data_IF_479142469277
#
_entry.id   IF_479142469277
#
_cell.length_a   1.000
_cell.length_b   1.000
_cell.length_c   1.000
_cell.angle_alpha   90.00
_cell.angle_beta   90.00
_cell.angle_gamma   90.00
#
_symmetry.space_group_name_H-M   'P 1'
#
loop_
_entity.id
_entity.type
_entity.pdbx_description
1 polymer ?
#
# COMPACT_ATOMS: atom_id res chain seq x y z
N UNK A 1 -20.63 -30.70 -33.28
CA UNK A 1 -21.35 -30.32 -32.23
C UNK A 1 -21.10 -28.90 -31.69
N UNK A 2 -21.29 -28.00 -31.56
CA UNK A 2 -20.86 -26.79 -31.10
C UNK A 2 -21.03 -26.84 -29.44
N UNK A 3 -19.29 -26.98 -28.84
CA UNK A 3 -19.57 -26.40 -27.47
C UNK A 3 -19.58 -25.30 -27.26
N UNK A 4 -20.54 -25.22 -26.52
CA UNK A 4 -21.11 -23.87 -26.06
C UNK A 4 -19.84 -23.00 -24.76
N UNK A 5 -19.88 -21.53 -25.09
CA UNK A 5 -18.97 -20.76 -24.33
C UNK A 5 -20.21 -20.71 -22.60
N UNK A 6 -19.87 -21.59 -21.84
CA UNK A 6 -20.51 -21.82 -20.37
C UNK A 6 -18.81 -21.34 -19.46
N UNK A 7 -17.96 -21.11 -19.97
CA UNK A 7 -16.57 -21.38 -18.85
C UNK A 7 -16.09 -20.00 -18.46
N UNK A 8 -15.99 -18.82 -19.84
CA UNK A 8 -15.62 -17.55 -19.58
C UNK A 8 -16.48 -17.19 -18.23
N UNK A 9 -17.95 -17.27 -17.94
CA UNK A 9 -18.42 -16.35 -16.95
C UNK A 9 -18.41 -16.86 -16.10
N UNK A 10 -18.06 -18.30 -15.63
CA UNK A 10 -17.83 -18.83 -14.51
C UNK A 10 -16.13 -18.44 -13.79
N UNK A 11 -15.20 -18.37 -14.31
CA UNK A 11 -13.88 -17.73 -13.87
C UNK A 11 -13.99 -16.33 -13.93
N UNK A 12 -14.55 -15.70 -14.15
CA UNK A 12 -14.95 -13.88 -13.75
C UNK A 12 -15.52 -14.38 -12.51
N UNK A 13 -16.48 -14.79 -11.71
CA UNK A 13 -16.98 -15.09 -10.78
C UNK A 13 -16.65 -15.35 -9.77
N UNK A 14 -15.35 -16.16 -9.96
CA UNK A 14 -14.29 -16.59 -8.98
C UNK A 14 -13.04 -16.01 -8.37
N UNK A 15 -13.40 -14.77 -9.03
CA UNK A 15 -11.68 -14.00 -9.12
C UNK A 15 -12.10 -12.64 -8.18
N UNK A 16 -13.81 -12.15 -8.08
CA UNK A 16 -14.31 -11.15 -7.84
C UNK A 16 -14.23 -10.08 -8.64
N UNK A 17 -13.91 -10.35 -9.94
CA UNK A 17 -13.63 -8.92 -11.00
C UNK A 17 -14.96 -8.49 -11.05
N UNK A 18 -15.82 -7.45 -10.63
CA UNK A 18 -17.04 -6.92 -11.40
C UNK A 18 -16.87 -6.96 -13.38
N UNK A 19 -17.43 -7.05 -13.83
CA UNK A 19 -17.60 -7.45 -15.05
C UNK A 19 -16.92 -5.89 -16.07
N UNK A 20 -15.80 -5.03 -16.94
CA UNK A 20 -15.59 -4.23 -17.17
C UNK A 20 -16.58 -4.12 -17.89
N UNK A 21 -17.15 -3.09 -18.50
CA UNK A 21 -18.26 -2.16 -19.10
C UNK A 21 -17.26 -2.11 -20.73
N UNK A 22 -17.41 -3.07 -21.07
CA UNK A 22 -16.96 -2.91 -22.64
C UNK A 22 -16.94 -1.68 -23.19
N UNK A 23 -17.72 -0.47 -22.79
CA UNK A 23 -17.39 0.66 -23.50
C UNK A 23 -15.85 1.48 -22.62
N UNK A 24 -15.55 0.72 -21.78
CA UNK A 24 -14.43 1.72 -21.38
C UNK A 24 -13.30 1.25 -21.76
N UNK A 25 -13.66 0.75 -22.96
CA UNK A 25 -11.74 0.23 -23.40
C UNK A 25 -11.66 0.93 -24.43
N UNK A 26 -13.08 1.81 -25.05
CA UNK A 26 -12.71 2.56 -26.20
C UNK A 26 -12.98 4.20 -25.88
N UNK A 27 -12.85 3.93 -24.70
CA UNK A 27 -12.73 5.71 -24.51
C UNK A 27 -11.04 6.22 -24.14
N UNK A 28 -11.32 7.50 -24.80
CA UNK A 28 -9.87 8.23 -24.57
C UNK A 28 -9.40 8.59 -23.09
N UNK A 29 -10.57 8.84 -22.68
CA UNK A 29 -10.03 9.19 -20.89
C UNK A 29 -11.11 8.32 -20.18
N UNK A 30 -10.75 7.44 -18.80
CA UNK A 30 -11.18 7.12 -18.15
C UNK A 30 -11.93 8.20 -16.83
N UNK A 31 -13.29 8.27 -16.55
CA UNK A 31 -13.49 8.59 -15.99
C UNK A 31 -13.05 8.52 -14.54
N UNK A 32 -13.04 9.64 -13.68
CA UNK A 32 -12.41 9.97 -12.23
C UNK A 32 -12.78 8.27 -11.32
N UNK A 33 -14.17 8.03 -11.25
CA UNK A 33 -15.22 7.22 -10.73
C UNK A 33 -14.41 5.46 -11.00
N UNK A 34 -13.82 5.94 -12.09
CA UNK A 34 -13.14 4.15 -12.91
C UNK A 34 -11.84 4.30 -12.22
N UNK A 35 -11.06 5.22 -12.51
CA UNK A 35 -9.59 5.33 -11.72
C UNK A 35 -9.54 5.10 -10.21
N UNK A 36 -10.92 5.51 -9.16
CA UNK A 36 -11.51 5.21 -7.89
C UNK A 36 -11.01 4.14 -7.59
N UNK A 37 -11.26 3.24 -8.27
CA UNK A 37 -11.10 1.67 -8.53
C UNK A 37 -9.87 0.84 -8.00
N UNK A 38 -8.21 1.91 -8.16
CA UNK A 38 -7.44 1.46 -7.86
C UNK A 38 -7.06 2.00 -6.49
N UNK A 39 -7.06 1.13 -5.52
CA UNK A 39 -6.73 0.60 -4.58
C UNK A 39 -4.96 0.67 -3.45
N UNK A 40 -4.90 1.48 -2.41
CA UNK A 40 -3.06 1.26 -2.22
C UNK A 40 -2.91 -0.13 -2.80
N UNK A 41 -3.56 -1.16 -2.12
CA UNK A 41 -3.07 -2.39 -2.79
C UNK A 41 -2.73 -2.58 -3.87
N UNK A 42 -3.39 -2.29 -4.90
CA UNK A 42 -2.83 -2.53 -6.30
C UNK A 42 -1.33 -1.71 -6.53
N UNK A 43 -1.99 -0.22 -6.06
CA UNK A 43 -0.06 0.52 -6.17
C UNK A 43 0.83 -0.14 -5.45
N UNK A 44 1.23 -0.41 -4.73
CA UNK A 44 2.00 -1.10 -3.66
C UNK A 44 2.51 -2.66 -4.17
N UNK A 45 1.61 -3.67 -5.25
CA UNK A 45 1.98 -4.39 -5.41
C UNK A 45 2.62 -3.65 -7.04
N UNK A 46 2.11 -3.03 -7.96
CA UNK A 46 2.64 -2.32 -9.15
C UNK A 46 4.01 -1.64 -8.78
N UNK A 47 4.11 -1.44 -7.61
CA UNK A 47 5.90 -0.88 -6.91
C UNK A 47 7.02 -2.35 -7.00
N UNK A 48 6.29 -3.39 -6.35
CA UNK A 48 7.16 -4.51 -6.47
C UNK A 48 7.16 -5.01 -7.36
N UNK A 49 6.19 -4.66 -8.64
CA UNK A 49 6.70 -5.49 -9.87
C UNK A 49 7.70 -4.54 -10.55
N UNK A 50 7.34 -3.32 -10.25
CA UNK A 50 8.80 -2.46 -11.29
C UNK A 50 9.95 -2.42 -10.74
N UNK A 51 10.21 -2.55 -9.38
CA UNK A 51 11.23 -3.37 -8.63
C UNK A 51 11.56 -4.65 -9.22
N UNK A 52 11.08 -5.06 -9.31
CA UNK A 52 11.30 -6.93 -9.65
C UNK A 52 11.83 -6.70 -11.05
N UNK A 53 11.34 -5.56 -11.94
CA UNK A 53 11.64 -5.26 -13.32
C UNK A 53 10.84 -5.97 -14.46
N UNK A 54 9.89 -5.93 -13.77
CA UNK A 54 8.21 -6.07 -14.78
C UNK A 54 8.52 -5.16 -15.55
N UNK A 55 8.13 -5.89 -17.00
CA UNK A 55 7.99 -3.77 -17.99
C UNK A 55 6.77 -3.46 -17.46
N UNK A 56 6.74 -2.21 -18.38
CA UNK A 56 5.60 -1.69 -18.38
C UNK A 56 5.03 -0.96 -19.72
N UNK A 57 3.97 -1.65 -20.21
CA UNK A 57 4.15 -1.49 -21.65
C UNK A 57 3.33 -0.07 -22.01
N UNK A 58 3.77 0.62 -22.68
CA UNK A 58 3.55 1.84 -23.29
C UNK A 58 3.60 3.67 -22.47
N UNK A 59 4.38 3.06 -21.09
CA UNK A 59 5.35 3.83 -20.01
C UNK A 59 6.36 4.02 -20.20
N UNK A 60 6.76 5.60 -20.28
CA UNK A 60 8.26 5.59 -20.14
C UNK A 60 8.42 6.32 -19.18
N UNK A 61 10.27 6.79 -18.63
CA UNK A 61 10.46 7.19 -17.68
C UNK A 61 9.91 8.18 -17.12
N UNK A 62 9.85 8.89 -16.32
CA UNK A 62 9.91 10.38 -15.18
C UNK A 62 9.98 11.66 -16.62
N UNK A 63 8.91 12.20 -16.27
CA UNK A 63 9.27 13.66 -17.26
C UNK A 63 9.66 14.26 -16.34
N UNK A 64 8.54 14.50 -15.37
CA UNK A 64 8.69 15.87 -14.47
C UNK A 64 8.35 15.48 -13.36
N UNK A 65 7.80 13.94 -12.84
CA UNK A 65 7.78 14.02 -11.52
C UNK A 65 8.01 12.27 -11.21
N UNK A 66 8.64 12.37 -9.77
CA UNK A 66 9.28 10.99 -9.83
C UNK A 66 8.44 10.39 -8.01
N UNK A 67 8.07 9.32 -8.12
CA UNK A 67 7.81 8.60 -6.96
C UNK A 67 8.60 8.19 -6.14
N UNK A 68 8.33 8.61 -4.97
CA UNK A 68 9.54 8.20 -3.95
C UNK A 68 9.12 6.58 -3.55
N UNK A 69 10.07 5.89 -3.56
CA UNK A 69 10.12 4.39 -2.70
C UNK A 69 11.04 4.36 -1.62
N UNK A 70 12.27 4.69 -1.83
CA UNK A 70 12.97 5.10 -0.54
C UNK A 70 14.36 5.80 -1.44
N UNK A 71 15.21 6.13 -0.18
CA UNK A 71 15.98 7.40 -0.22
C UNK A 71 16.98 7.23 -2.09
N UNK A 72 17.12 5.41 -2.43
CA UNK A 72 17.95 5.59 -3.47
C UNK A 72 17.14 5.26 -4.84
N UNK A 73 15.87 5.14 -4.59
CA UNK A 73 14.62 4.19 -5.40
C UNK A 73 13.54 5.22 -5.78
N UNK A 74 13.81 5.45 -7.31
CA UNK A 74 12.65 6.92 -7.68
C UNK A 74 11.78 5.72 -8.96
N UNK A 75 10.93 6.21 -9.14
CA UNK A 75 9.94 5.01 -9.80
C UNK A 75 9.28 6.28 -10.69
N UNK A 76 8.30 5.98 -12.08
CA UNK A 76 7.72 6.40 -12.97
C UNK A 76 6.32 6.74 -11.79
N UNK A 77 5.59 7.73 -11.82
CA UNK A 77 4.27 8.15 -11.40
C UNK A 77 2.88 7.03 -12.38
N UNK A 78 3.32 7.26 -13.04
CA UNK A 78 2.34 7.20 -14.31
C UNK A 78 2.49 5.70 -14.68
N UNK A 79 3.74 5.09 -15.08
CA UNK A 79 3.80 3.81 -15.12
C UNK A 79 3.82 2.63 -13.71
N UNK A 80 3.59 3.32 -12.63
CA UNK A 80 2.91 2.59 -11.29
C UNK A 80 1.72 2.69 -11.37
N UNK A 81 0.83 3.46 -11.82
CA UNK A 81 -0.45 4.12 -11.87
C UNK A 81 -0.91 2.90 -12.82
N UNK A 82 -0.35 2.94 -14.01
CA UNK A 82 -0.79 2.25 -15.28
C UNK A 82 -0.76 0.91 -14.64
N UNK A 83 0.20 0.97 -14.08
CA UNK A 83 0.15 -0.61 -13.97
C UNK A 83 -0.58 -1.37 -12.63
N UNK A 84 -1.07 -0.55 -11.75
CA UNK A 84 -2.14 -0.94 -10.71
C UNK A 84 -3.33 -0.56 -11.52
N UNK A 85 -3.59 0.49 -12.37
CA UNK A 85 -4.88 0.57 -12.93
C UNK A 85 -5.04 -0.72 -13.98
N UNK A 86 -4.08 -1.72 -14.30
CA UNK A 86 -3.96 -2.76 -15.54
C UNK A 86 -4.88 -3.88 -14.08
N UNK A 87 -4.39 -3.99 -13.38
CA UNK A 87 -4.40 -4.46 -12.55
C UNK A 87 -5.60 -4.76 -11.32
N UNK A 88 -6.36 -3.53 -11.28
CA UNK A 88 -7.52 -2.47 -10.84
C UNK A 88 -8.75 -3.06 -11.67
N UNK A 89 -8.23 -2.80 -12.78
CA UNK A 89 -9.72 -2.84 -14.16
C UNK A 89 -9.65 -4.46 -14.95
N UNK A 90 -8.47 -4.92 -14.55
CA UNK A 90 -8.62 -6.20 -15.18
C UNK A 90 -8.38 -6.25 -17.24
N UNK A 91 -8.02 -4.83 -17.28
CA UNK A 91 -7.31 -4.92 -19.04
C UNK A 91 -6.08 -3.53 -18.96
N UNK A 92 -5.11 -3.91 -19.71
CA UNK A 92 -4.46 -2.90 -20.28
C UNK A 92 -5.16 -1.17 -20.15
N UNK A 93 -4.17 -0.53 -19.30
CA UNK A 93 -3.74 0.76 -19.11
C UNK A 93 -3.07 1.19 -19.69
N UNK A 94 -2.99 1.97 -20.87
CA UNK A 94 -1.93 2.95 -21.32
C UNK A 94 -2.35 4.66 -20.56
N UNK A 95 -0.57 4.99 -21.44
CA UNK A 95 -1.19 6.80 -20.61
C UNK A 95 -2.00 7.53 -21.46
N UNK A 96 -2.86 6.94 -22.17
CA UNK A 96 -3.71 7.59 -23.33
C UNK A 96 -4.73 7.59 -22.01
N UNK A 97 -5.33 6.64 -21.17
CA UNK A 97 -6.03 6.74 -20.69
C UNK A 97 -6.75 7.74 -19.49
N UNK A 98 -5.70 8.24 -18.80
CA UNK A 98 -5.38 9.18 -17.80
C UNK A 98 -4.52 10.06 -17.65
N UNK A 99 -4.79 11.37 -17.48
CA UNK A 99 -3.21 12.33 -16.81
C UNK A 99 -2.66 11.89 -15.26
N UNK A 100 -1.14 12.27 -15.54
CA UNK A 100 -1.11 12.33 -13.94
C UNK A 100 0.05 13.79 -14.00
N UNK A 101 -0.09 14.50 -13.06
CA UNK A 101 0.27 15.40 -13.20
C UNK A 101 -0.22 16.13 -11.94
N UNK A 102 0.09 17.23 -10.79
CA UNK A 102 -0.61 18.31 -9.99
C UNK A 102 -2.34 17.94 -9.80
N UNK A 103 -2.68 17.56 -8.89
CA UNK A 103 -4.01 17.71 -8.95
C UNK A 103 -5.14 16.56 -9.40
N UNK A 104 -3.75 15.51 -10.07
CA UNK A 104 -4.52 14.54 -11.06
C UNK A 104 -5.14 13.42 -10.28
N UNK A 105 -6.29 12.65 -10.01
CA UNK A 105 -7.01 11.62 -9.08
C UNK A 105 -5.47 10.68 -9.67
N UNK A 106 -4.66 10.35 -10.70
CA UNK A 106 -3.71 9.31 -10.31
C UNK A 106 -2.34 9.85 -9.24
N UNK A 107 -2.06 11.26 -9.18
CA UNK A 107 -1.33 11.72 -7.87
C UNK A 107 -2.17 11.62 -6.44
N UNK A 108 -3.28 12.07 -6.45
CA UNK A 108 -4.09 11.58 -5.21
C UNK A 108 -4.29 10.19 -4.58
N UNK A 109 -4.23 9.37 -5.69
CA UNK A 109 -4.56 7.78 -5.04
C UNK A 109 -3.26 6.98 -4.65
N UNK A 110 -2.19 7.60 -5.36
CA UNK A 110 -0.69 7.54 -5.15
C UNK A 110 -0.44 7.70 -3.67
N UNK A 111 -0.78 8.94 -3.74
CA UNK A 111 -0.48 10.43 -2.02
C UNK A 111 -1.36 9.06 -1.07
N UNK A 112 -2.22 8.91 -1.24
CA UNK A 112 -3.37 8.39 -0.40
C UNK A 112 -2.63 7.00 -0.17
N UNK A 113 -2.16 6.25 -1.04
CA UNK A 113 -1.44 5.00 -1.05
C UNK A 113 -0.07 5.08 0.20
N UNK A 114 0.17 6.27 0.58
CA UNK A 114 1.68 6.66 1.10
C UNK A 114 2.72 6.69 0.54
N UNK A 115 2.88 7.50 -0.71
CA UNK A 115 3.93 7.46 -1.39
C UNK A 115 3.99 8.75 -1.46
N UNK A 116 5.41 9.48 -1.30
CA UNK A 116 5.17 10.94 -1.87
C UNK A 116 5.68 11.01 -3.31
N UNK A 117 5.20 11.92 -3.94
CA UNK A 117 5.72 12.93 -5.40
C UNK A 117 6.25 13.73 -5.29
N UNK A 118 7.94 14.02 -6.02
CA UNK A 118 8.49 14.94 -5.79
C UNK A 118 8.87 15.86 -7.41
N UNK A 119 8.77 17.09 -7.61
CA UNK A 119 9.80 17.10 -9.22
C UNK A 119 10.72 16.69 -9.49
N UNK A 120 11.19 16.23 -10.53
CA UNK A 120 12.49 15.74 -10.86
C UNK A 120 13.66 16.93 -10.68
N UNK A 121 14.77 16.33 -10.15
CA UNK A 121 15.65 17.41 -9.31
C UNK A 121 15.59 17.80 -8.31
N UNK A 122 14.47 17.58 -7.23
CA UNK A 122 14.32 18.42 -5.88
C UNK A 122 14.58 16.53 -4.81
N UNK A 123 15.80 17.65 -4.01
CA UNK A 123 16.09 16.00 -3.02
C UNK A 123 14.61 16.01 -1.82
N UNK A 124 14.87 15.08 -1.78
CA UNK A 124 13.60 15.02 -0.18
C UNK A 124 14.39 15.45 0.93
N UNK A 125 13.94 16.39 1.15
CA UNK A 125 14.37 16.94 2.05
C UNK A 125 13.05 16.62 3.23
N UNK A 126 13.87 15.67 4.23
CA UNK A 126 12.68 15.24 5.58
C UNK A 126 12.76 16.11 6.38
N UNK A 127 11.56 16.62 6.88
CA UNK A 127 11.37 16.93 8.18
C UNK A 127 11.87 15.95 9.18
N UNK A 128 13.16 16.41 10.07
CA UNK A 128 13.45 15.58 11.16
C UNK A 128 12.52 15.52 11.93
N UNK A 129 11.17 15.07 11.78
CA UNK A 129 10.24 15.34 12.94
C UNK A 129 10.72 14.97 14.38
N UNK A 130 10.90 15.26 15.28
CA UNK A 130 11.36 14.66 16.58
C UNK A 130 10.41 13.37 16.51
N UNK A 131 11.06 11.87 16.58
CA UNK A 131 10.49 10.47 16.33
C UNK A 131 9.82 10.50 18.19
N UNK A 132 8.37 10.92 17.77
CA UNK A 132 7.44 10.93 18.85
C UNK A 132 7.71 9.08 19.45
N UNK A 133 8.26 9.34 20.24
CA UNK A 133 8.75 7.86 21.59
C UNK A 133 7.95 7.53 21.42
N UNK A 134 8.74 5.37 21.47
CA UNK A 134 7.43 4.69 21.86
C UNK A 134 8.97 3.70 22.42
N UNK A 135 10.15 3.32 22.31
CA UNK A 135 10.70 2.80 23.32
C UNK A 135 12.06 3.41 24.46
N UNK A 136 11.87 4.14 25.46
CA UNK A 136 12.42 4.86 26.05
C UNK A 136 12.59 3.43 26.96
N UNK A 137 13.55 3.08 27.01
CA UNK A 137 14.42 2.04 28.18
C UNK A 137 14.47 2.60 29.15
N UNK A 138 13.76 3.11 30.11
CA UNK A 138 14.02 3.76 31.51
C UNK A 138 14.62 2.91 32.54
N UNK A 139 16.14 3.28 32.78
CA UNK A 139 16.81 2.74 34.06
C UNK A 139 16.35 4.42 35.02
N UNK A 140 15.86 3.95 35.74
CA UNK A 140 14.68 4.89 36.72
C UNK A 140 16.52 5.36 37.24
N UNK A 141 16.25 6.88 37.01
CA UNK A 141 17.19 7.67 37.49
C UNK A 141 18.57 8.73 36.75
N UNK A 142 18.66 8.18 35.22
CA UNK A 142 19.34 8.27 33.94
C UNK A 142 19.08 8.30 32.90
N UNK A 143 18.58 9.51 32.28
CA UNK A 143 18.50 9.26 30.76
C UNK A 143 19.51 9.56 29.98
N UNK A 144 19.64 7.92 28.98
CA UNK A 144 20.68 7.50 28.41
C UNK A 144 19.86 8.68 26.77
N UNK A 145 20.45 9.14 26.14
CA UNK A 145 19.87 9.37 25.00
C UNK A 145 20.73 8.43 24.08
N UNK A 146 19.85 7.11 23.58
CA UNK A 146 19.84 6.42 22.55
C UNK A 146 19.27 6.42 21.72
N UNK A 147 19.62 7.06 20.49
CA UNK A 147 18.68 7.45 18.77
C UNK A 147 18.62 5.58 18.34
N UNK A 148 17.65 5.51 18.64
CA UNK A 148 17.30 3.95 17.89
C UNK A 148 16.77 4.65 16.02
N UNK A 149 17.83 4.43 15.47
CA UNK A 149 17.61 3.89 14.28
C UNK A 149 16.65 3.39 13.95
N UNK A 150 15.64 3.43 13.81
CA UNK A 150 13.70 3.08 13.40
C UNK A 150 13.99 2.88 11.83
N UNK A 151 14.48 1.54 11.26
CA UNK A 151 14.09 1.20 10.14
C UNK A 151 13.04 1.41 9.63
N UNK A 152 13.19 2.35 8.74
CA UNK A 152 11.63 2.73 7.73
C UNK A 152 10.64 1.66 7.86
N UNK A 153 9.45 1.67 7.85
CA UNK A 153 8.61 0.67 7.23
C UNK A 153 8.40 1.39 5.68
N UNK A 154 8.22 0.61 4.31
CA UNK A 154 8.52 0.59 2.95
C UNK A 154 7.03 1.22 3.00
N UNK A 155 7.25 2.84 2.38
CA UNK A 155 6.03 3.43 1.65
C UNK A 155 4.92 2.76 1.53
N UNK A 156 3.79 2.89 2.11
CA UNK A 156 2.60 2.54 1.73
C UNK A 156 2.22 0.48 2.06
N UNK A 157 3.31 0.27 2.42
CA UNK A 157 2.73 -0.96 2.98
C UNK A 157 1.74 -1.28 3.90
N UNK A 158 1.39 -0.10 4.91
CA UNK A 158 0.33 -0.35 5.91
C UNK A 158 -0.89 0.09 5.49
N UNK A 159 -0.72 1.13 4.65
CA UNK A 159 -2.11 1.31 3.64
C UNK A 159 -2.73 0.18 3.18
N UNK A 160 -1.39 -0.70 1.96
CA UNK A 160 -1.74 -1.68 1.12
C UNK A 160 -2.02 -3.01 1.96
N UNK A 161 -1.70 -3.03 2.82
CA UNK A 161 -2.71 -4.63 3.95
C UNK A 161 -3.80 -4.03 4.48
N UNK A 162 -3.99 -2.71 5.01
CA UNK A 162 -5.15 -1.95 5.51
C UNK A 162 -6.36 -2.25 3.88
N UNK A 163 -6.02 -1.59 2.64
CA UNK A 163 -6.82 -1.89 1.15
C UNK A 163 -7.46 -3.44 1.25
N UNK A 164 -6.16 -4.13 1.39
CA UNK A 164 -6.12 -5.51 1.18
C UNK A 164 -7.25 -6.24 2.09
N UNK A 165 -6.84 -5.68 3.41
CA UNK A 165 -8.03 -6.36 4.70
C UNK A 165 -9.16 -6.18 4.16
N UNK A 166 -9.70 -4.72 3.94
CA UNK A 166 -11.39 -4.36 3.45
C UNK A 166 -11.91 -4.82 2.55
N UNK A 167 -11.15 -4.86 1.33
CA UNK A 167 -11.42 -5.76 0.04
C UNK A 167 -11.82 -7.04 0.03
N UNK A 168 -11.18 -7.87 1.33
CA UNK A 168 -11.49 -9.27 1.43
C UNK A 168 -12.50 -9.26 2.69
N UNK A 169 -12.03 -8.90 3.99
CA UNK A 169 -13.20 -8.60 4.29
C UNK A 169 -13.99 -7.76 4.32
N UNK A 170 -14.22 -6.85 4.08
CA UNK A 170 -15.26 -5.72 3.82
C UNK A 170 -14.53 -4.26 5.25
N UNK A 171 -14.06 -5.04 6.15
CA UNK A 171 -14.20 -3.81 6.94
C UNK A 171 -12.59 -3.82 7.97
N UNK A 172 -12.01 -3.53 8.39
CA UNK A 172 -11.19 -3.12 9.27
C UNK A 172 -11.43 -4.01 10.54
N UNK A 173 -11.05 -4.38 11.14
CA UNK A 173 -11.05 -5.00 12.90
C UNK A 173 -9.50 -5.75 12.99
N UNK A 174 -9.33 -5.90 14.34
CA UNK A 174 -8.06 -6.59 14.68
C UNK A 174 -8.44 -8.43 14.57
N UNK A 175 -7.26 -8.29 14.17
CA UNK A 175 -7.14 -10.13 13.56
C UNK A 175 -7.06 -11.08 14.90
N UNK A 176 -6.57 -10.63 15.84
CA UNK A 176 -6.50 -11.38 17.07
C UNK A 176 -7.91 -11.57 18.08
N UNK A 177 -8.04 -10.47 18.87
CA UNK A 177 -9.36 -10.24 19.72
C UNK A 177 -10.88 -9.52 18.75
N UNK A 178 -10.63 -9.92 17.25
CA UNK A 178 -11.74 -9.10 16.98
C UNK A 178 -12.46 -8.10 16.80
N UNK A 179 -12.32 -6.97 17.65
CA UNK A 179 -12.52 -5.99 18.12
C UNK A 179 -12.97 -4.72 16.87
N UNK A 180 -13.77 -4.48 16.22
CA UNK A 180 -14.14 -3.76 15.18
C UNK A 180 -13.74 -2.17 15.62
N UNK A 181 -12.99 -1.34 14.98
CA UNK A 181 -12.41 0.11 15.88
C UNK A 181 -13.75 0.78 15.31
N UNK A 182 -14.21 0.40 14.14
CA UNK A 182 -15.50 1.88 14.24
C UNK A 182 -16.81 1.37 14.52
N UNK A 183 -17.05 0.41 15.67
CA UNK A 183 -18.14 0.14 16.64
C UNK A 183 -17.30 0.98 17.65
N UNK A 184 -16.12 0.81 18.02
CA UNK A 184 -16.17 1.63 19.16
C UNK A 184 -15.52 3.14 19.22
N UNK A 185 -14.86 3.94 18.36
CA UNK A 185 -14.19 4.57 18.20
C UNK A 185 -15.31 5.49 17.01
N UNK A 186 -16.28 5.21 16.32
CA UNK A 186 -16.65 5.55 15.24
C UNK A 186 -15.94 5.49 13.79
N UNK A 187 -16.91 5.90 12.97
CA UNK A 187 -16.41 5.66 11.38
C UNK A 187 -15.30 6.95 11.14
N UNK A 188 -15.02 8.08 11.31
CA UNK A 188 -14.63 8.83 11.11
C UNK A 188 -12.92 8.63 11.47
N UNK A 189 -12.85 7.92 13.08
CA UNK A 189 -11.63 8.18 13.17
C UNK A 189 -11.06 6.74 13.91
N UNK A 190 -11.94 5.51 13.93
CA UNK A 190 -11.73 4.22 14.73
C UNK A 190 -10.46 3.55 13.81
N UNK A 191 -10.35 3.76 12.09
CA UNK A 191 -9.86 2.80 11.49
C UNK A 191 -8.57 3.10 12.03
N UNK A 192 -7.93 4.70 12.60
CA UNK A 192 -6.47 4.96 12.98
C UNK A 192 -6.09 3.84 14.35
N UNK A 193 -6.91 3.19 14.97
CA UNK A 193 -6.89 2.01 16.02
C UNK A 193 -6.01 1.11 15.53
N UNK A 194 -6.41 0.74 14.48
CA UNK A 194 -5.78 -0.52 13.82
C UNK A 194 -4.20 -0.62 13.23
N UNK A 195 -3.29 -0.93 13.75
CA UNK A 195 -2.28 -0.92 13.21
C UNK A 195 -1.74 -2.02 12.12
N UNK A 196 -0.88 -2.22 11.28
CA UNK A 196 0.05 -3.44 10.84
C UNK A 196 1.09 -3.86 11.40
N UNK A 197 1.38 -4.90 11.68
CA UNK A 197 2.11 -5.92 12.51
C UNK A 197 3.08 -6.92 11.66
N UNK A 198 3.97 -7.08 11.41
CA UNK A 198 4.83 -8.32 11.29
C UNK A 198 4.93 -9.50 11.70
N UNK A 199 3.71 -10.84 11.02
CA UNK A 199 3.14 -11.77 11.90
C UNK A 199 4.55 -12.61 12.34
N UNK A 200 5.67 -12.92 12.23
CA UNK A 200 6.59 -13.58 12.82
C UNK A 200 8.01 -12.71 13.35
N UNK A 201 7.98 -11.67 12.76
CA UNK A 201 9.32 -11.56 13.23
C UNK A 201 9.55 -9.95 13.77
N UNK A 202 9.97 -9.71 14.69
CA UNK A 202 10.22 -7.67 14.59
C UNK A 202 10.96 -6.73 13.28
N UNK A 203 10.66 -5.87 12.52
CA UNK A 203 11.22 -5.02 12.26
C UNK A 203 13.15 -4.59 12.54
N UNK A 204 12.55 -4.34 13.73
CA UNK A 204 14.69 -4.38 13.87
C UNK A 204 14.98 -5.27 14.26
N UNK A 205 14.86 -6.61 13.64
CA UNK A 205 15.20 -7.62 13.49
C UNK A 205 15.58 -7.96 11.94
N UNK A 206 14.75 -7.49 11.44
CA UNK A 206 14.99 -8.05 9.68
C UNK A 206 16.38 -7.44 9.08
N UNK A 207 16.59 -8.39 8.09
CA UNK A 207 17.94 -7.83 7.20
C UNK A 207 17.24 -6.89 6.09
N UNK A 208 18.91 -6.14 5.82
CA UNK A 208 18.30 -5.23 4.65
C UNK A 208 17.78 -5.98 3.68
N UNK A 209 17.77 -7.11 3.18
CA UNK A 209 17.07 -7.59 1.85
C UNK A 209 15.68 -8.43 2.72
N UNK A 210 15.31 -8.50 3.20
CA UNK A 210 14.07 -8.94 3.67
C UNK A 210 12.81 -8.36 2.72
N UNK A 211 12.25 -9.06 2.09
CA UNK A 211 11.43 -9.05 1.65
C UNK A 211 9.81 -9.47 2.18
N UNK A 212 8.96 -8.48 2.66
CA UNK A 212 8.09 -8.64 2.94
C UNK A 212 6.34 -9.02 1.96
N UNK A 213 5.58 -9.73 2.19
CA UNK A 213 4.71 -10.16 1.26
C UNK A 213 3.72 -9.64 2.25
N UNK A 214 2.31 -9.25 1.58
CA UNK A 214 1.15 -8.78 2.34
C UNK A 214 0.61 -9.63 3.63
N UNK A 215 0.94 -10.98 3.19
CA UNK A 215 0.40 -12.19 3.75
C UNK A 215 1.38 -12.19 5.33
N UNK A 216 2.76 -11.60 5.26
CA UNK A 216 3.50 -12.03 6.56
C UNK A 216 3.28 -10.54 7.32
N UNK A 217 1.82 -10.09 7.11
CA UNK A 217 1.34 -9.17 7.70
C UNK A 217 0.13 -9.34 8.38
N UNK A 218 0.17 -8.94 9.51
CA UNK A 218 -1.79 -8.76 9.87
C UNK A 218 -2.31 -7.39 10.73
N UNK A 219 -3.43 -7.17 10.73
CA UNK A 219 -3.89 -6.02 11.07
C UNK A 219 -4.33 -6.42 12.55
N UNK A 220 -3.65 -5.79 13.74
CA UNK A 220 -3.78 -5.68 14.94
C UNK A 220 -4.35 -4.04 15.52
N UNK A 221 -5.52 -3.96 16.60
CA UNK A 221 -5.67 -3.19 17.61
C UNK A 221 -4.20 -2.25 18.44
N UNK A 222 -4.49 -0.94 18.71
CA UNK A 222 -3.31 -0.67 19.47
C UNK A 222 -2.44 -1.55 20.73
N UNK A 223 -3.30 -2.41 21.14
CA UNK A 223 -3.59 -2.81 22.64
C UNK A 223 -2.76 -4.36 21.87
N UNK A 224 -3.64 -4.95 21.54
CA UNK A 224 -3.25 -6.28 20.77
C UNK A 224 -1.61 -6.25 20.26
N UNK A 225 -1.48 -4.75 19.43
CA UNK A 225 -0.06 -4.88 18.70
C UNK A 225 1.14 -4.66 19.76
N UNK A 226 1.04 -3.90 20.76
CA UNK A 226 1.49 -3.94 22.04
C UNK A 226 1.98 -5.27 22.96
N UNK A 227 0.94 -5.97 22.93
CA UNK A 227 1.40 -7.67 23.51
C UNK A 227 2.02 -8.28 22.60
N UNK A 228 1.99 -8.31 21.37
CA UNK A 228 2.46 -9.05 20.31
C UNK A 228 4.11 -8.46 20.70
N UNK A 229 4.21 -7.59 20.31
CA UNK A 229 5.42 -7.00 20.50
C UNK A 229 6.20 -7.23 22.18
N UNK A 230 5.45 -7.99 23.08
CA UNK A 230 6.71 -8.01 24.41
C UNK A 230 6.40 -9.61 23.89
N UNK A 231 5.36 -10.60 23.43
CA UNK A 231 5.46 -12.03 22.79
C UNK A 231 6.59 -12.21 22.31
N UNK A 232 6.88 -11.84 21.43
CA UNK A 232 8.13 -11.77 20.28
C UNK A 232 9.45 -11.28 21.01
N UNK A 233 8.91 -10.29 21.83
CA UNK A 233 10.58 -9.89 22.61
C UNK A 233 10.91 -11.39 23.72
N UNK A 234 10.15 -11.61 24.30
CA UNK A 234 9.92 -12.71 25.27
C UNK A 234 10.60 -14.61 24.68
N UNK A 235 10.04 -14.77 23.09
CA UNK A 235 10.61 -15.92 22.76
C UNK A 235 12.22 -16.04 22.63
N UNK A 236 13.25 -15.62 23.28
CA UNK A 236 14.55 -15.68 23.09
C UNK A 236 15.20 -16.45 24.33
#
# INVERSE_FOLDING_TARGET
MKISGGDAQALSLALGGTPVDKNLRSLDRLPAEVLRKVTAEYIWRAVQDLISGVDSPGFGESTDYDLIVDEHLRLPPKAVFGLAATRALGFQILPKYFTAGLNSVCFDLLEDAGFRIVPKGNEVVEPVLPILQEDRVWAEGRPKLVAHLRRERAPGLSCAKKAEFKRVYGRLYCERCKMDPVEIYGAENGEACIEVHHRAVQVVQMGAEHLTILEDLQCLCASCHRVTHRELKSFR
#
